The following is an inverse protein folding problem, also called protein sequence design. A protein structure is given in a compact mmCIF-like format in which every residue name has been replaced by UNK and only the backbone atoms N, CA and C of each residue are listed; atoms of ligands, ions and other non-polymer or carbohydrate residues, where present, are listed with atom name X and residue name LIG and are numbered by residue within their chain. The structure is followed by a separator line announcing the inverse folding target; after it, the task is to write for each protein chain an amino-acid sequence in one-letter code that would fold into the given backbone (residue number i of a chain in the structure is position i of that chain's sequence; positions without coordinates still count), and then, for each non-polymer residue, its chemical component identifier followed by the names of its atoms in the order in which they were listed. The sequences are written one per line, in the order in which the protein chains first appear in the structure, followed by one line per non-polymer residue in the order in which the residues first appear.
data_IF_725714923346
#
_entry.id   IF_725714923346
#
_cell.length_a   1.000
_cell.length_b   1.000
_cell.length_c   1.000
_cell.angle_alpha   90.00
_cell.angle_beta   90.00
_cell.angle_gamma   90.00
#
_symmetry.space_group_name_H-M   'P 1'
#
loop_
_entity.id
_entity.type
_entity.pdbx_description
1 polymer ?
#
# COMPACT_ATOMS: atom_id res chain seq x y z
N UNK A 1 -23.79 24.16 0.05
CA UNK A 1 -24.15 22.99 0.82
C UNK A 1 -23.06 21.89 0.91
N UNK A 2 -21.84 21.94 2.06
CA UNK A 2 -21.15 21.15 2.57
C UNK A 2 -20.94 19.87 2.13
N UNK A 3 -20.37 19.08 1.46
CA UNK A 3 -19.81 17.72 1.29
C UNK A 3 -19.31 16.94 2.41
N UNK A 4 -20.79 16.61 3.69
CA UNK A 4 -20.13 16.15 4.67
C UNK A 4 -19.17 14.85 4.33
N UNK A 5 -17.98 14.80 4.27
CA UNK A 5 -17.05 13.59 3.99
C UNK A 5 -17.63 12.66 5.69
N UNK A 6 -17.88 11.81 5.06
CA UNK A 6 -17.99 10.44 6.31
C UNK A 6 -16.99 10.49 6.62
N UNK A 7 -17.08 10.05 8.31
CA UNK A 7 -15.88 10.12 9.31
C UNK A 7 -15.00 8.69 9.09
N UNK A 8 -14.11 8.46 8.56
CA UNK A 8 -13.69 7.45 7.88
C UNK A 8 -14.00 6.12 9.24
N UNK A 9 -14.13 4.84 9.55
CA UNK A 9 -13.92 3.65 9.56
C UNK A 9 -12.21 3.33 10.07
N UNK A 10 -11.31 4.51 10.83
CA UNK A 10 -10.18 4.43 10.73
C UNK A 10 -9.38 2.49 11.34
N UNK A 11 -10.48 2.27 12.02
CA UNK A 11 -10.08 0.89 12.20
C UNK A 11 -10.53 -0.61 10.80
N UNK A 12 -11.76 0.22 9.56
CA UNK A 12 -11.62 -0.64 8.90
C UNK A 12 -10.43 -0.28 7.90
N UNK A 13 -10.13 1.16 7.47
CA UNK A 13 -8.91 1.18 6.59
C UNK A 13 -7.48 0.85 7.30
N UNK A 14 -7.24 0.70 8.46
CA UNK A 14 -5.76 0.24 9.27
C UNK A 14 -6.16 -1.63 9.28
N UNK A 15 -7.25 -2.05 8.67
CA UNK A 15 -7.38 -3.56 8.25
C UNK A 15 -7.35 -3.59 7.14
N UNK A 16 -7.80 -2.91 6.40
CA UNK A 16 -7.70 -2.95 4.86
C UNK A 16 -5.96 -3.14 4.36
N UNK A 17 -5.16 -2.00 5.14
CA UNK A 17 -3.97 -1.75 4.81
C UNK A 17 -3.23 -3.33 5.26
N UNK A 18 -3.32 -3.60 6.53
CA UNK A 18 -2.49 -4.63 7.01
C UNK A 18 -3.11 -6.29 6.38
N UNK A 19 -4.46 -6.09 5.97
CA UNK A 19 -4.80 -7.27 5.03
C UNK A 19 -3.89 -7.67 3.46
N UNK A 20 -3.52 -6.09 2.89
CA UNK A 20 -3.27 -6.09 2.05
C UNK A 20 -1.32 -6.49 1.81
N UNK A 21 -0.89 -5.73 3.43
CA UNK A 21 0.32 -6.42 3.45
C UNK A 21 0.44 -7.92 3.75
N UNK A 22 -0.19 -8.42 4.68
CA UNK A 22 0.13 -9.73 4.78
C UNK A 22 -0.08 -10.65 3.06
N UNK A 23 -0.95 -10.01 2.10
CA UNK A 23 -0.80 -10.68 1.01
C UNK A 23 0.83 -10.54 0.13
N UNK A 24 1.28 -9.48 0.15
CA UNK A 24 2.32 -8.95 -0.07
C UNK A 24 3.57 -9.85 0.77
N UNK A 25 3.13 -9.64 1.58
CA UNK A 25 4.34 -10.40 2.50
C UNK A 25 4.27 -12.28 1.84
N UNK A 26 2.92 -12.72 1.97
CA UNK A 26 2.39 -14.08 1.00
C UNK A 26 3.73 -14.07 -0.67
N UNK A 27 3.47 -13.19 -1.14
CA UNK A 27 4.22 -13.14 -3.18
C UNK A 27 5.60 -12.92 -2.01
N UNK A 28 6.31 -12.12 -1.42
CA UNK A 28 7.80 -11.99 -1.32
C UNK A 28 8.24 -13.40 -0.79
N UNK A 29 7.59 -13.98 -0.14
CA UNK A 29 7.60 -15.65 0.60
C UNK A 29 7.93 -16.66 -1.04
N UNK A 30 6.54 -16.43 -1.68
CA UNK A 30 6.69 -17.38 -2.88
C UNK A 30 8.04 -16.86 -3.83
N UNK A 31 8.33 -15.69 -3.64
CA UNK A 31 9.55 -15.30 -4.58
C UNK A 31 10.98 -15.95 -4.12
N UNK A 32 10.73 -15.96 -2.90
CA UNK A 32 12.45 -16.37 -2.14
C UNK A 32 12.46 -17.94 -2.43
N UNK A 33 11.23 -18.74 -2.30
CA UNK A 33 10.76 -20.20 -2.53
C UNK A 33 11.02 -20.56 -4.05
N UNK A 34 10.59 -19.79 -5.24
CA UNK A 34 10.87 -19.51 -6.50
C UNK A 34 12.49 -19.74 -6.85
N UNK A 35 12.82 -19.06 -6.11
CA UNK A 35 14.39 -18.67 -6.44
C UNK A 35 15.06 -19.73 -5.82
N UNK A 36 15.20 -20.32 -4.71
CA UNK A 36 15.80 -21.28 -3.87
C UNK A 36 15.54 -22.65 -4.93
N UNK A 37 14.56 -22.84 -5.69
CA UNK A 37 13.62 -23.77 -6.83
C UNK A 37 14.68 -23.48 -8.07
N UNK A 38 15.09 -22.60 -8.06
CA UNK A 38 15.67 -22.34 -9.74
C UNK A 38 14.41 -22.58 -10.81
N UNK A 39 13.05 -21.22 -10.36
CA UNK A 39 12.47 -21.78 -11.23
C UNK A 39 12.20 -20.84 -12.29
N UNK A 40 11.28 -21.19 -13.69
CA UNK A 40 11.63 -20.26 -14.91
C UNK A 40 11.80 -18.66 -14.81
N UNK A 41 12.20 -18.38 -15.66
CA UNK A 41 12.35 -16.65 -15.41
C UNK A 41 11.03 -16.06 -15.80
N UNK A 42 10.57 -16.74 -16.31
CA UNK A 42 8.68 -16.54 -16.84
C UNK A 42 8.43 -16.55 -15.59
N UNK A 43 8.28 -17.52 -15.02
CA UNK A 43 7.19 -17.44 -13.65
C UNK A 43 7.50 -16.42 -12.71
N UNK A 44 9.03 -16.67 -12.50
CA UNK A 44 9.70 -15.72 -11.41
C UNK A 44 9.14 -13.62 -11.83
N UNK A 45 9.40 -14.07 -12.80
CA UNK A 45 8.95 -11.89 -13.62
C UNK A 45 7.79 -12.14 -13.66
N UNK A 46 6.52 -13.21 -13.65
CA UNK A 46 5.39 -12.98 -13.55
C UNK A 46 4.44 -12.97 -12.19
N UNK A 47 5.30 -13.57 -11.72
CA UNK A 47 4.86 -13.46 -9.69
C UNK A 47 5.76 -12.09 -9.33
N UNK A 48 6.79 -11.58 -9.76
CA UNK A 48 7.86 -10.58 -9.19
C UNK A 48 6.64 -9.35 -9.72
N UNK A 49 5.96 -9.61 -11.08
CA UNK A 49 5.40 -8.08 -11.93
C UNK A 49 4.10 -8.09 -10.78
N UNK A 50 3.13 -9.16 -10.17
CA UNK A 50 2.44 -9.26 -9.53
C UNK A 50 2.28 -8.58 -8.11
N UNK A 51 3.54 -8.91 -7.24
CA UNK A 51 3.84 -8.17 -6.11
C UNK A 51 4.11 -7.09 -6.16
N UNK A 52 4.44 -6.32 -7.28
CA UNK A 52 5.13 -5.24 -7.79
C UNK A 52 3.70 -4.02 -7.85
N UNK A 53 2.91 -4.94 -8.73
CA UNK A 53 1.11 -4.05 -8.72
C UNK A 53 0.84 -3.84 -7.58
N UNK A 54 0.89 -4.93 -7.14
CA UNK A 54 0.11 -5.12 -5.74
C UNK A 54 0.69 -3.94 -4.28
N UNK A 55 2.25 -3.90 -4.77
CA UNK A 55 3.06 -2.90 -3.72
C UNK A 55 2.34 -1.74 -4.08
N UNK A 56 2.54 -1.25 -5.05
CA UNK A 56 2.07 0.42 -5.90
C UNK A 56 0.55 0.78 -5.57
N UNK A 57 -0.62 -0.73 -5.71
CA UNK A 57 -2.00 -0.60 -5.16
C UNK A 57 -2.02 -0.35 -3.53
N UNK A 58 -1.14 -0.35 -2.91
CA UNK A 58 -1.04 -1.14 -1.55
C UNK A 58 -0.76 0.61 -0.62
N UNK A 59 0.64 0.95 -1.66
CA UNK A 59 1.05 2.77 -1.29
C UNK A 59 -0.13 3.37 -1.59
N UNK A 60 -0.81 3.45 -2.97
CA UNK A 60 -1.81 4.13 -3.15
C UNK A 60 -2.99 4.78 -2.07
N UNK A 61 -3.36 3.33 -1.04
CA UNK A 61 -4.36 3.60 -0.07
C UNK A 61 -3.44 3.73 1.31
N UNK A 62 -2.39 3.38 1.28
CA UNK A 62 -1.47 4.38 2.54
C UNK A 62 -1.44 5.29 2.42
N UNK A 63 -1.25 6.16 1.10
CA UNK A 63 -1.39 7.29 0.87
C UNK A 63 -2.29 8.33 1.44
N UNK A 64 -2.96 7.74 1.15
CA UNK A 64 -5.04 8.24 1.23
C UNK A 64 -5.04 8.45 2.58
N UNK A 65 -4.91 7.39 2.96
CA UNK A 65 -5.70 6.78 4.66
C UNK A 65 -4.62 7.68 5.03
N UNK A 66 -3.78 7.69 5.62
CA UNK A 66 -2.23 8.83 5.93
C UNK A 66 -2.36 10.21 5.71
N UNK A 67 -2.75 10.70 4.53
CA UNK A 67 -3.20 12.23 4.15
C UNK A 67 -4.17 12.66 5.09
N UNK A 68 -5.35 12.00 4.80
CA UNK A 68 -6.44 12.19 5.73
C UNK A 68 -6.61 12.41 6.94
N UNK A 69 -6.02 11.27 7.68
CA UNK A 69 -5.34 11.11 9.27
C UNK A 69 -3.88 12.48 9.74
N UNK A 70 -3.22 12.50 8.59
CA UNK A 70 -2.31 13.88 9.04
C UNK A 70 -3.58 15.04 9.28
N UNK A 71 -4.67 15.40 7.83
CA UNK A 71 -5.04 16.37 8.05
C UNK A 71 -5.92 16.35 9.13
N UNK A 72 -6.63 15.33 9.60
CA UNK A 72 -7.57 15.50 10.46
C UNK A 72 -6.83 16.23 12.36
N UNK A 73 -5.29 15.71 11.87
CA UNK A 73 -4.92 16.10 13.14
C UNK A 73 -3.93 17.53 12.81
N UNK A 74 -4.55 18.33 12.06
CA UNK A 74 -4.25 19.60 11.73
C UNK A 74 -2.50 19.68 11.65
N UNK A 75 -1.80 18.99 10.71
CA UNK A 75 -0.23 18.66 10.42
C UNK A 75 -0.21 19.92 9.19
N UNK A 76 0.56 20.29 9.07
CA UNK A 76 1.01 21.16 8.46
C UNK A 76 1.20 20.88 6.79
N UNK A 77 0.01 21.71 5.74
CA UNK A 77 0.65 21.08 4.45
C UNK A 77 1.74 20.94 3.48
N UNK A 78 3.18 21.44 4.30
CA UNK A 78 4.12 21.25 3.70
C UNK A 78 4.76 19.50 4.06
N UNK A 79 4.14 19.22 5.30
CA UNK A 79 4.35 17.93 5.34
C UNK A 79 3.71 16.70 4.54
N UNK A 80 2.49 17.06 4.60
CA UNK A 80 1.59 16.43 3.32
C UNK A 80 2.26 16.23 2.17
N UNK A 81 2.87 17.38 1.48
CA UNK A 81 3.48 17.30 0.36
C UNK A 81 5.04 16.41 0.43
N UNK A 82 5.27 16.29 1.17
CA UNK A 82 6.17 15.30 1.94
C UNK A 82 5.93 13.97 1.73
N UNK A 83 5.17 13.77 1.95
CA UNK A 83 4.58 12.20 1.69
C UNK A 83 3.44 11.89 0.67
N UNK A 84 3.38 12.90 -0.03
CA UNK A 84 3.34 13.14 -1.60
C UNK A 84 4.29 12.34 -2.46
N UNK A 85 5.69 13.00 -2.26
CA UNK A 85 6.84 12.90 -3.03
C UNK A 85 7.52 11.61 -2.24
N UNK A 86 7.35 10.60 -1.70
CA UNK A 86 7.71 9.09 -0.83
C UNK A 86 6.30 7.88 -1.86
N UNK A 87 5.48 8.60 -2.69
CA UNK A 87 4.59 7.77 -2.94
C UNK A 87 4.98 7.73 -4.75
N UNK A 88 6.32 8.48 -5.27
CA UNK A 88 6.06 8.52 -6.44
C UNK A 88 7.83 8.10 -6.96
#
# INVERSE_FOLDING_TARGET
MTASVPVSDHQAEKTRILNRLRRLEGQIRGLQKMVEEEKGCVEVMSLYASARSALESTGDVILETYVEMCQARGEKPADLVKLLKLAR
#
